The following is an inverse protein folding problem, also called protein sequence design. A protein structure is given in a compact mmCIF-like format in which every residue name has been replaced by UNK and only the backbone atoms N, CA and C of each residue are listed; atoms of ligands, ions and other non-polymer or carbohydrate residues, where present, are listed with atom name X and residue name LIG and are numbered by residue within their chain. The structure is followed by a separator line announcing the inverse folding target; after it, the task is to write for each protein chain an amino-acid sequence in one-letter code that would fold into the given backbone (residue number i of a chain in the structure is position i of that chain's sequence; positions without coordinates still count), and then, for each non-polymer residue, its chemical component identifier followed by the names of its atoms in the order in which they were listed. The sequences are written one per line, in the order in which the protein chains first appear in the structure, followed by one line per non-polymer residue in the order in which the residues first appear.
data_IF_550637203649
#
_entry.id   IF_550637203649
#
_cell.length_a   1.000
_cell.length_b   1.000
_cell.length_c   1.000
_cell.angle_alpha   90.00
_cell.angle_beta   90.00
_cell.angle_gamma   90.00
#
_symmetry.space_group_name_H-M   'P 1'
#
loop_
_entity.id
_entity.type
_entity.pdbx_description
1 polymer ?
#
# COMPACT_ATOMS: atom_id res chain seq x y z
N UNK A 1 18.43 8.50 -8.63
CA UNK A 1 17.23 8.51 -8.61
C UNK A 1 16.27 9.68 -8.90
N UNK A 2 15.73 9.59 -10.08
CA UNK A 2 14.73 10.69 -10.55
C UNK A 2 13.39 10.38 -9.93
N UNK A 3 13.17 12.21 -9.42
CA UNK A 3 11.14 11.47 -9.20
C UNK A 3 9.97 10.67 -9.86
N UNK A 4 10.60 11.03 -10.93
CA UNK A 4 9.93 10.22 -11.95
C UNK A 4 9.64 8.80 -12.13
N UNK A 5 11.27 8.30 -11.86
CA UNK A 5 11.64 6.88 -11.59
C UNK A 5 10.63 6.58 -10.31
N UNK A 6 10.83 7.16 -9.14
CA UNK A 6 10.28 6.70 -8.14
C UNK A 6 8.16 6.86 -7.95
N UNK A 7 8.16 7.56 -8.60
CA UNK A 7 6.64 7.58 -9.33
C UNK A 7 6.74 6.70 -9.49
N UNK A 8 6.96 6.00 -10.83
CA UNK A 8 6.92 4.75 -11.69
C UNK A 8 7.23 3.99 -10.80
N UNK A 9 7.92 3.69 -9.56
CA UNK A 9 8.31 2.15 -8.76
C UNK A 9 7.09 1.72 -8.08
N UNK A 10 6.73 3.25 -7.64
CA UNK A 10 5.74 3.20 -6.68
C UNK A 10 4.29 2.60 -7.02
N UNK A 11 3.98 3.25 -8.72
CA UNK A 11 3.07 2.86 -9.56
C UNK A 11 2.79 1.32 -9.38
N UNK A 12 4.29 0.76 -9.67
CA UNK A 12 4.08 -0.84 -10.39
C UNK A 12 4.33 -1.43 -8.71
N UNK A 13 4.90 -1.38 -7.70
CA UNK A 13 4.32 -1.82 -6.42
C UNK A 13 3.11 -1.46 -6.21
N UNK A 14 2.16 -0.21 -6.00
CA UNK A 14 0.73 -0.48 -5.78
C UNK A 14 0.30 -1.42 -6.52
N UNK A 15 0.21 -1.62 -8.03
CA UNK A 15 -0.52 -2.56 -8.45
C UNK A 15 0.07 -4.15 -8.29
N UNK A 16 1.20 -4.48 -7.81
CA UNK A 16 1.26 -5.44 -7.60
C UNK A 16 0.54 -5.56 -6.01
N UNK A 17 0.35 -4.90 -5.25
CA UNK A 17 -0.41 -5.01 -3.78
C UNK A 17 -1.53 -5.50 -4.02
N UNK A 18 -2.38 -4.59 -5.12
CA UNK A 18 -3.93 -5.15 -5.55
C UNK A 18 -3.85 -6.24 -6.24
N UNK A 19 -3.00 -6.51 -7.06
CA UNK A 19 -2.76 -7.90 -7.46
C UNK A 19 -2.80 -9.35 -7.02
N UNK A 20 -1.92 -9.23 -5.83
CA UNK A 20 -1.79 -9.62 -4.31
C UNK A 20 -3.08 -9.99 -3.45
N UNK A 21 -3.49 -8.90 -3.11
CA UNK A 21 -4.52 -8.81 -2.06
C UNK A 21 -5.94 -9.27 -2.61
N UNK A 22 -6.33 -9.16 -4.17
CA UNK A 22 -6.99 -9.77 -4.95
C UNK A 22 -7.27 -11.51 -4.69
N UNK A 23 -5.46 -12.14 -4.58
CA UNK A 23 -5.35 -13.21 -5.17
C UNK A 23 -5.69 -13.97 -3.57
N UNK A 24 -5.32 -12.93 -2.17
CA UNK A 24 -5.75 -13.62 -0.94
C UNK A 24 -7.27 -13.48 -0.95
N UNK A 25 -7.62 -12.79 -1.18
CA UNK A 25 -9.26 -12.86 -0.73
C UNK A 25 -9.91 -13.65 -1.86
N UNK A 26 -9.22 -14.25 -2.94
CA UNK A 26 -9.50 -15.42 -3.58
C UNK A 26 -9.37 -16.97 -2.63
N UNK A 27 -8.25 -17.14 -2.04
CA UNK A 27 -7.76 -18.18 -1.20
C UNK A 27 -8.38 -18.09 -0.32
N UNK A 28 -9.04 -17.14 0.30
CA UNK A 28 -10.09 -16.77 1.77
C UNK A 28 -11.70 -17.63 1.35
N UNK A 29 -11.94 -16.76 0.05
CA UNK A 29 -12.93 -17.71 -0.66
C UNK A 29 -13.01 -19.20 -0.42
N UNK A 30 -12.07 -19.61 -0.91
CA UNK A 30 -11.88 -21.01 -1.73
C UNK A 30 -11.52 -21.95 -0.22
N UNK A 31 -10.85 -21.18 1.29
CA UNK A 31 -10.63 -22.03 2.10
C UNK A 31 -12.27 -22.20 2.94
N UNK A 32 -13.10 -21.00 2.63
CA UNK A 32 -14.17 -21.13 3.28
C UNK A 32 -15.16 -21.70 3.23
N UNK A 33 -15.03 -21.90 1.21
CA UNK A 33 -15.76 -23.14 0.69
C UNK A 33 -15.60 -24.30 1.19
N UNK A 34 -14.12 -24.97 0.88
CA UNK A 34 -13.95 -25.99 1.09
C UNK A 34 -14.49 -26.40 2.92
N UNK A 35 -13.64 -25.71 3.88
CA UNK A 35 -14.19 -25.45 5.03
C UNK A 35 -15.88 -26.19 4.91
N UNK A 36 -16.81 -24.82 4.64
CA UNK A 36 -18.21 -25.48 4.20
C UNK A 36 -18.79 -26.71 3.45
N UNK A 37 -17.73 -27.46 2.78
CA UNK A 37 -18.07 -28.80 2.05
C UNK A 37 -17.85 -29.77 3.12
N UNK A 38 -16.66 -29.44 3.78
CA UNK A 38 -16.24 -30.79 4.70
C UNK A 38 -16.87 -30.64 6.39
N UNK A 39 -18.03 -29.38 6.37
CA UNK A 39 -18.87 -29.28 7.62
C UNK A 39 -19.34 -30.74 7.90
N UNK A 40 -19.62 -31.53 8.70
CA UNK A 40 -20.73 -32.54 9.29
C UNK A 40 -22.06 -31.77 9.51
N UNK A 41 -23.19 -32.67 8.65
CA UNK A 41 -24.60 -31.76 8.80
C UNK A 41 -25.03 -31.38 10.39
N UNK A 42 -24.41 -31.90 11.03
CA UNK A 42 -24.46 -32.11 13.06
C UNK A 42 -23.80 -31.13 13.79
N UNK A 43 -22.83 -30.76 12.39
CA UNK A 43 -22.10 -29.99 13.26
C UNK A 43 -20.71 -30.79 13.71
N UNK A 44 -19.61 -29.88 14.39
CA UNK A 44 -18.18 -30.60 14.64
C UNK A 44 -18.72 -31.29 15.53
N UNK A 45 -17.86 -32.51 15.39
CA UNK A 45 -18.09 -34.02 16.76
C UNK A 45 -17.19 -32.44 17.78
N UNK A 46 -17.73 -33.08 19.39
CA UNK A 46 -17.36 -32.20 20.53
C UNK A 46 -18.46 -31.93 21.77
N UNK A 47 -18.33 -32.40 23.15
CA UNK A 47 -19.39 -31.78 24.36
C UNK A 47 -18.89 -30.40 24.53
N UNK A 48 -18.05 -29.92 24.13
CA UNK A 48 -17.76 -28.33 24.37
C UNK A 48 -17.11 -27.66 23.08
N UNK A 49 -16.79 -26.36 23.16
CA UNK A 49 -16.13 -25.58 21.83
C UNK A 49 -14.82 -26.13 21.23
N UNK A 50 -13.74 -26.34 22.61
CA UNK A 50 -12.73 -26.61 22.44
C UNK A 50 -12.35 -27.94 21.95
N UNK A 51 -13.25 -29.43 22.11
CA UNK A 51 -13.38 -29.89 20.98
C UNK A 51 -13.67 -30.43 19.78
N UNK A 52 -14.94 -29.05 19.48
CA UNK A 52 -15.28 -28.93 18.64
C UNK A 52 -14.32 -28.31 17.47
N UNK A 53 -13.56 -27.15 18.11
CA UNK A 53 -12.65 -26.56 17.45
C UNK A 53 -11.36 -27.82 17.02
N UNK A 54 -10.90 -28.56 18.12
CA UNK A 54 -9.75 -29.43 17.31
C UNK A 54 -10.74 -30.71 16.27
N UNK A 55 -11.92 -30.95 16.81
CA UNK A 55 -12.51 -31.85 15.90
C UNK A 55 -12.28 -31.35 14.33
N UNK A 56 -12.47 -30.36 14.37
CA UNK A 56 -12.37 -29.00 13.32
C UNK A 56 -11.15 -29.19 12.33
N UNK A 57 -10.40 -28.67 13.19
CA UNK A 57 -8.58 -28.31 12.55
C UNK A 57 -7.96 -30.12 11.97
N UNK A 58 -8.70 -30.96 12.93
CA UNK A 58 -8.54 -32.34 12.31
C UNK A 58 -8.74 -32.74 10.88
N UNK A 59 -10.00 -32.47 11.25
CA UNK A 59 -10.41 -32.91 9.22
C UNK A 59 -10.29 -32.00 8.24
N UNK A 60 -9.72 -30.31 8.64
CA UNK A 60 -9.52 -29.66 7.85
C UNK A 60 -7.56 -29.77 7.53
N UNK A 61 -6.82 -30.69 8.47
CA UNK A 61 -5.70 -30.83 8.00
C UNK A 61 -5.24 -32.02 7.75
N UNK A 62 -6.10 -33.07 7.66
CA UNK A 62 -6.30 -34.29 6.59
C UNK A 62 -6.69 -34.25 4.98
N UNK A 63 -7.13 -32.37 4.65
CA UNK A 63 -7.76 -32.20 3.48
C UNK A 63 -6.81 -31.93 2.87
N UNK A 64 -6.31 -32.49 1.59
CA UNK A 64 -4.93 -31.67 0.81
C UNK A 64 -5.80 -30.27 0.37
N UNK A 65 -6.11 -30.32 -0.09
CA UNK A 65 -6.86 -28.72 -0.53
C UNK A 65 -7.24 -27.51 0.14
N UNK A 66 -7.14 -27.90 1.68
CA UNK A 66 -6.93 -27.17 2.61
C UNK A 66 -5.89 -26.83 2.83
N UNK A 67 -4.73 -27.78 3.12
CA UNK A 67 -3.55 -27.28 3.32
C UNK A 67 -2.66 -26.13 2.25
N UNK A 68 -2.97 -26.60 0.83
CA UNK A 68 -2.56 -26.22 -0.07
C UNK A 68 -3.16 -24.58 0.02
N UNK A 69 -4.26 -24.27 0.14
CA UNK A 69 -4.76 -23.01 0.18
C UNK A 69 -4.24 -22.25 1.89
N UNK A 70 -4.04 -22.67 2.28
CA UNK A 70 -3.76 -22.39 3.66
C UNK A 70 -2.02 -21.97 3.56
N UNK A 71 -1.16 -22.86 2.55
CA UNK A 71 -0.03 -22.60 2.38
C UNK A 71 0.11 -21.08 1.23
N UNK A 72 -0.61 -21.63 0.29
CA UNK A 72 -0.61 -20.05 -0.58
C UNK A 72 -1.28 -18.60 0.10
N UNK A 73 -2.12 -18.76 1.12
CA UNK A 73 -2.70 -17.87 2.15
C UNK A 73 -1.07 -17.16 2.62
N UNK A 74 -0.98 -18.02 3.65
CA UNK A 74 0.76 -17.71 4.21
C UNK A 74 1.90 -17.32 3.51
N UNK A 75 1.65 -17.43 2.07
CA UNK A 75 2.78 -17.13 1.15
C UNK A 75 2.32 -15.98 0.70
N UNK A 76 1.49 -15.89 0.26
CA UNK A 76 0.91 -14.50 -0.23
C UNK A 76 0.85 -13.31 0.72
N UNK A 77 0.20 -13.58 2.05
CA UNK A 77 0.37 -12.57 3.17
C UNK A 77 2.09 -12.39 4.04
N UNK A 78 3.04 -13.00 3.21
CA UNK A 78 4.20 -12.76 3.76
C UNK A 78 4.75 -11.99 2.44
N UNK A 79 4.57 -12.01 1.29
CA UNK A 79 4.56 -11.15 0.26
C UNK A 79 4.30 -10.02 0.23
N UNK A 80 2.96 -9.84 0.87
CA UNK A 80 2.56 -8.81 0.90
C UNK A 80 3.03 -7.77 2.35
N UNK A 81 3.33 -8.34 3.25
CA UNK A 81 4.55 -7.72 4.34
C UNK A 81 5.52 -7.06 3.38
N UNK A 82 6.38 -8.22 2.79
CA UNK A 82 7.96 -7.65 2.17
C UNK A 82 7.20 -6.49 1.02
N UNK A 83 5.90 -6.48 0.72
CA UNK A 83 5.67 -5.32 -0.73
C UNK A 83 5.56 -4.20 0.37
N UNK A 84 4.78 -4.18 1.47
CA UNK A 84 4.49 -3.12 2.09
C UNK A 84 5.63 -2.60 2.59
N UNK A 85 6.77 -3.24 2.82
CA UNK A 85 7.85 -2.63 3.64
C UNK A 85 8.58 -2.18 2.45
N UNK A 86 8.86 -2.03 1.35
CA UNK A 86 8.91 -1.84 -0.10
C UNK A 86 8.51 -0.36 0.07
N UNK A 87 7.40 -0.09 -0.55
CA UNK A 87 6.30 0.61 -0.63
C UNK A 87 6.41 1.92 0.42
N UNK A 88 6.58 1.54 1.59
CA UNK A 88 7.24 2.65 3.29
C UNK A 88 8.29 3.13 3.23
N UNK A 89 9.59 2.45 2.34
CA UNK A 89 10.84 2.72 2.08
C UNK A 89 10.71 3.82 1.20
N UNK A 90 9.87 3.24 -0.14
CA UNK A 90 10.25 4.06 -1.21
C UNK A 90 9.09 5.72 -0.80
N UNK A 91 8.25 5.45 -0.93
CA UNK A 91 7.89 6.88 -0.03
C UNK A 91 8.53 7.32 1.24
N UNK A 92 9.25 6.88 1.41
CA UNK A 92 9.95 8.03 2.69
C UNK A 92 10.87 8.69 1.85
N UNK A 93 11.73 7.72 0.23
CA UNK A 93 12.59 8.65 -0.50
C UNK A 93 11.64 9.59 -1.10
N UNK A 94 10.59 9.55 -1.30
CA UNK A 94 9.78 10.72 -1.78
C UNK A 94 9.67 11.39 -1.24
N UNK A 95 9.19 11.05 0.15
CA UNK A 95 9.00 12.64 1.34
C UNK A 95 10.43 13.28 1.25
N UNK A 96 11.37 12.35 1.68
CA UNK A 96 12.89 13.19 1.84
C UNK A 96 12.98 14.15 0.45
N UNK A 97 12.80 13.86 -0.55
CA UNK A 97 13.06 14.61 -1.69
C UNK A 97 12.60 15.81 -1.99
N UNK A 98 11.20 15.54 -1.29
CA UNK A 98 9.93 16.62 -1.34
C UNK A 98 10.25 17.45 -0.75
N UNK A 99 10.80 17.55 0.85
CA UNK A 99 11.01 18.08 1.73
C UNK A 99 12.36 18.85 1.48
N UNK A 100 13.51 18.47 0.61
CA UNK A 100 14.18 18.84 0.23
C UNK A 100 14.30 19.90 -0.73
N UNK A 101 13.40 19.75 -1.59
CA UNK A 101 12.96 20.55 -2.34
C UNK A 101 11.98 21.43 -2.12
N UNK A 102 11.23 22.11 -1.06
CA UNK A 102 10.31 22.61 -0.29
C UNK A 102 11.63 23.53 0.08
N UNK A 103 12.98 22.89 1.02
CA UNK A 103 13.80 24.08 1.83
C UNK A 103 14.40 24.76 0.64
N UNK A 104 14.75 23.95 -0.61
CA UNK A 104 15.30 24.94 -1.36
C UNK A 104 14.75 26.35 -2.21
N UNK A 105 12.73 25.65 -2.25
CA UNK A 105 12.24 26.84 -2.40
C UNK A 105 12.26 27.84 -1.53
N UNK A 106 12.18 27.74 -0.10
CA UNK A 106 12.20 28.61 0.87
C UNK A 106 13.15 29.61 0.73
N UNK A 107 14.62 28.91 0.45
CA UNK A 107 15.30 29.42 0.46
C UNK A 107 15.60 30.44 -1.03
N UNK A 108 15.19 30.06 -1.75
CA UNK A 108 14.88 30.94 -3.12
C UNK A 108 14.14 32.09 -2.98
N UNK A 109 12.85 31.64 -2.61
CA UNK A 109 11.98 32.82 -1.96
C UNK A 109 12.47 33.75 -0.94
N UNK A 110 13.86 33.66 0.37
CA UNK A 110 14.25 34.62 1.05
C UNK A 110 14.77 35.07 0.06
N UNK A 111 15.90 34.55 -0.20
CA UNK A 111 16.71 35.38 -1.39
C UNK A 111 16.45 36.07 -2.52
N UNK A 112 15.19 35.98 -3.03
CA UNK A 112 14.29 37.10 -3.54
C UNK A 112 13.69 38.16 -2.35
N UNK A 113 13.26 37.61 -1.56
CA UNK A 113 12.13 38.68 -0.82
C UNK A 113 13.51 39.47 0.20
N UNK A 114 14.75 39.06 0.36
CA UNK A 114 15.78 40.06 1.45
C UNK A 114 16.11 40.88 0.26
N UNK A 115 16.53 41.38 -1.00
CA UNK A 115 16.49 42.26 -1.61
C UNK A 115 18.21 42.83 -1.54
N UNK A 116 18.93 41.58 -1.34
CA UNK A 116 20.34 41.84 -1.30
C UNK A 116 21.13 41.96 -2.69
N UNK A 117 21.70 43.34 -2.72
CA UNK A 117 22.62 43.26 -3.98
C UNK A 117 23.59 41.97 -4.09
N UNK A 118 22.94 41.30 -4.73
CA UNK A 118 24.04 40.26 -5.41
C UNK A 118 23.66 39.97 -6.95
N UNK A 119 25.00 39.24 -7.99
CA UNK A 119 24.75 39.20 -8.88
C UNK A 119 23.59 38.59 -9.90
N UNK A 120 23.34 39.14 -11.58
CA UNK A 120 22.61 38.35 -12.07
C UNK A 120 22.53 36.93 -12.00
N UNK A 121 23.66 35.94 -11.41
CA UNK A 121 23.83 34.66 -11.55
C UNK A 121 23.28 34.15 -10.48
N UNK A 122 22.91 34.37 -9.32
CA UNK A 122 22.21 34.33 -8.18
C UNK A 122 20.38 34.80 -8.16
N UNK A 123 20.45 35.59 -9.17
CA UNK A 123 18.64 35.87 -9.69
C UNK A 123 18.73 34.89 -10.81
N UNK A 124 19.55 34.20 -11.81
CA UNK A 124 19.27 33.08 -12.18
C UNK A 124 19.07 31.83 -11.70
N UNK A 125 19.96 31.65 -10.71
CA UNK A 125 20.26 30.27 -9.98
C UNK A 125 18.70 29.78 -9.81
N UNK A 126 17.85 31.41 -8.70
CA UNK A 126 16.86 31.32 -7.96
C UNK A 126 15.43 31.03 -8.58
N UNK A 127 15.54 31.70 -10.28
CA UNK A 127 14.22 31.49 -11.07
C UNK A 127 14.81 29.76 -11.90
N UNK A 128 16.24 29.38 -12.50
CA UNK A 128 15.98 28.41 -12.59
C UNK A 128 15.28 26.79 -11.24
N UNK A 129 15.70 27.64 -9.98
CA UNK A 129 15.03 26.55 -8.61
C UNK A 129 13.67 26.47 -8.97
N UNK A 130 13.05 27.66 -8.81
CA UNK A 130 11.47 28.03 -9.55
C UNK A 130 10.91 27.55 -10.11
N UNK A 131 11.78 27.48 -11.65
CA UNK A 131 11.16 26.69 -12.65
C UNK A 131 11.25 24.88 -12.48
N UNK A 132 12.30 24.76 -11.96
CA UNK A 132 12.54 23.11 -11.49
C UNK A 132 11.17 23.00 -10.59
N UNK A 133 11.35 23.70 -10.01
CA UNK A 133 10.21 23.11 -8.50
C UNK A 133 8.43 23.27 -8.93
N UNK A 134 8.08 23.89 -9.85
CA UNK A 134 6.86 24.22 -10.68
C UNK A 134 6.82 23.39 -11.90
N UNK A 135 7.78 22.44 -12.04
CA UNK A 135 7.92 21.34 -12.99
C UNK A 135 7.40 20.02 -12.07
N UNK A 136 8.03 20.22 -10.74
CA UNK A 136 7.69 18.93 -10.25
C UNK A 136 5.97 19.19 -9.50
N UNK A 137 5.61 19.97 -9.09
CA UNK A 137 4.25 20.57 -8.51
C UNK A 137 3.06 19.94 -9.51
N UNK A 138 3.58 20.53 -11.03
CA UNK A 138 2.45 20.19 -12.06
C UNK A 138 2.46 18.57 -12.36
N UNK A 139 3.20 17.68 -11.65
CA UNK A 139 3.05 16.39 -12.16
C UNK A 139 2.80 15.52 -10.68
N UNK A 140 2.41 16.05 -9.99
CA UNK A 140 1.75 16.02 -8.47
C UNK A 140 -0.14 15.97 -8.99
N UNK A 141 -0.43 15.08 -9.36
CA UNK A 141 -1.92 15.33 -9.47
C UNK A 141 -2.29 14.45 -7.89
N UNK A 142 -3.44 15.20 -7.47
CA UNK A 142 -3.82 14.71 -6.77
C UNK A 142 -4.29 13.00 -6.90
N UNK A 143 -3.72 12.47 -6.13
CA UNK A 143 -4.78 10.74 -6.13
C UNK A 143 -5.77 11.34 -5.88
N UNK A 144 -6.83 10.58 -6.60
CA UNK A 144 -7.76 10.98 -6.78
C UNK A 144 -8.39 10.58 -5.47
N UNK A 145 -8.87 10.56 -4.61
CA UNK A 145 -9.87 10.61 -2.71
C UNK A 145 -10.48 9.56 -3.22
N UNK A 146 -9.41 8.03 -2.74
CA UNK A 146 -10.57 7.13 -2.44
C UNK A 146 -11.68 7.32 -1.60
N UNK A 147 -12.35 7.33 -1.74
CA UNK A 147 -13.97 7.45 -1.10
C UNK A 147 -13.77 7.09 0.29
N UNK A 148 -13.59 8.17 1.17
CA UNK A 148 -14.43 7.96 2.49
C UNK A 148 -15.72 7.60 2.32
N UNK A 149 -16.13 6.65 2.67
CA UNK A 149 -16.83 5.79 2.85
C UNK A 149 -18.21 6.43 3.40
N UNK A 150 -19.22 7.11 2.81
CA UNK A 150 -20.28 8.06 3.38
C UNK A 150 -20.76 6.49 4.42
N UNK A 151 -20.91 6.99 5.33
CA UNK A 151 -21.75 6.17 6.54
C UNK A 151 -22.90 6.58 5.82
N UNK A 152 -23.75 6.19 4.95
CA UNK A 152 -25.29 5.89 4.55
C UNK A 152 -25.85 4.50 4.65
N UNK A 153 -26.37 4.38 6.23
CA UNK A 153 -27.92 3.64 6.01
C UNK A 153 -27.69 2.67 5.63
N UNK A 154 -27.64 1.39 5.89
CA UNK A 154 -28.39 -0.02 6.04
C UNK A 154 -29.68 0.03 6.17
N UNK A 155 -30.96 0.04 5.40
CA UNK A 155 -31.97 -0.27 6.31
C UNK A 155 -32.37 -1.59 6.58
N UNK A 156 -32.76 -1.46 7.70
CA UNK A 156 -33.32 -3.13 8.38
C UNK A 156 -34.74 -3.63 7.56
#
# INVERSE_FOLDING_TARGET
MDYMEIAKELADLYRQQAGLKVRVMQLEHDAEAIEASLRPAEGWEGKNAEQREIAKRQTLNQHEGWRATQAGLHELRSRLIILQGELEALEAIRRAIEYQSRDRLADAIHSLASGHDRDDVDQAAAVSILDEAACLQANIRPLPAVYAEDDDEIPF
#
